data_IF_437577030599
#
_entry.id   IF_437577030599
#
_cell.length_a   1.000
_cell.length_b   1.000
_cell.length_c   1.000
_cell.angle_alpha   90.00
_cell.angle_beta   90.00
_cell.angle_gamma   90.00
#
_symmetry.space_group_name_H-M   'P 1'
#
loop_
_entity.id
_entity.type
_entity.pdbx_description
1 polymer ?
#
# COMPACT_ATOMS: atom_id res chain seq x y z
N UNK A 1 -7.91 -22.77 -10.91
CA UNK A 1 -7.42 -22.19 -11.81
C UNK A 1 -7.06 -20.88 -10.87
N UNK A 2 -5.71 -20.07 -11.03
CA UNK A 2 -5.12 -19.12 -10.35
C UNK A 2 -6.16 -17.80 -10.34
N UNK A 3 -7.03 -17.02 -9.21
CA UNK A 3 -7.89 -16.04 -9.52
C UNK A 3 -7.28 -15.09 -10.37
N UNK A 4 -7.56 -14.52 -11.00
CA UNK A 4 -7.51 -13.56 -11.60
C UNK A 4 -6.98 -12.34 -10.92
N UNK A 5 -5.84 -12.18 -10.86
CA UNK A 5 -5.10 -10.67 -10.36
C UNK A 5 -5.47 -9.67 -10.68
N UNK A 6 -6.01 -8.64 -9.65
CA UNK A 6 -6.66 -7.41 -10.23
C UNK A 6 -5.29 -6.32 -9.76
N UNK A 7 -5.49 -5.08 -10.18
CA UNK A 7 -4.95 -3.86 -9.80
C UNK A 7 -4.55 -4.04 -8.23
N UNK A 8 -6.14 -3.69 -7.55
CA UNK A 8 -6.03 -3.52 -6.17
C UNK A 8 -5.01 -4.90 -5.32
N UNK A 9 -5.22 -6.33 -5.61
CA UNK A 9 -4.38 -7.30 -5.51
C UNK A 9 -3.11 -7.21 -4.85
N UNK A 10 -2.71 -6.03 -6.51
CA UNK A 10 -1.31 -5.76 -6.68
C UNK A 10 -0.64 -4.43 -5.77
N UNK A 11 -1.55 -3.65 -5.50
CA UNK A 11 -1.30 -2.87 -4.51
C UNK A 11 -1.62 -3.43 -3.00
N UNK A 12 -2.27 -4.67 -3.12
CA UNK A 12 -2.39 -5.36 -1.38
C UNK A 12 -0.63 -6.27 -1.39
N UNK A 13 -0.55 -6.71 -2.17
CA UNK A 13 0.75 -7.31 -2.30
C UNK A 13 1.99 -6.20 -2.31
N UNK A 14 1.72 -5.29 -2.13
CA UNK A 14 3.02 -4.05 -2.05
C UNK A 14 3.37 -3.42 -0.76
N UNK A 15 1.60 -3.30 -0.12
CA UNK A 15 1.30 -3.33 1.54
C UNK A 15 2.36 -4.32 1.93
N UNK A 16 1.78 -5.25 1.95
CA UNK A 16 1.99 -6.43 2.67
C UNK A 16 3.66 -6.88 2.57
N UNK A 17 4.41 -6.71 1.08
CA UNK A 17 5.51 -6.88 1.02
C UNK A 17 6.10 -5.37 2.09
N UNK A 18 5.65 -4.20 2.22
CA UNK A 18 6.38 -3.56 2.82
C UNK A 18 6.43 -3.58 4.24
N UNK A 19 5.50 -3.78 4.91
CA UNK A 19 4.93 -4.39 6.34
C UNK A 19 6.47 -5.38 7.20
N UNK A 20 6.31 -6.41 6.19
CA UNK A 20 7.11 -7.71 5.91
C UNK A 20 8.75 -7.00 5.97
N UNK A 21 9.03 -6.23 4.68
CA UNK A 21 10.24 -5.50 5.18
C UNK A 21 10.71 -4.68 6.35
N UNK A 22 10.04 -3.88 7.02
CA UNK A 22 10.00 -3.35 8.08
C UNK A 22 10.23 -4.55 9.62
N UNK A 23 9.37 -5.06 9.73
CA UNK A 23 9.80 -6.51 10.73
C UNK A 23 10.90 -6.93 10.66
N UNK A 24 11.40 -7.68 9.40
CA UNK A 24 12.53 -7.96 8.95
C UNK A 24 13.63 -7.08 9.57
N UNK A 25 13.46 -5.63 9.15
CA UNK A 25 14.56 -4.72 9.40
C UNK A 25 14.40 -4.38 10.87
N UNK A 26 13.59 -4.40 11.69
CA UNK A 26 13.44 -4.05 12.96
C UNK A 26 14.09 -4.94 14.03
N UNK A 27 13.73 -6.03 13.30
CA UNK A 27 14.15 -7.81 13.88
C UNK A 27 15.71 -8.21 14.12
N UNK A 28 16.27 -7.60 12.96
CA UNK A 28 17.61 -7.38 12.69
C UNK A 28 18.66 -6.55 14.06
N UNK A 29 19.57 -6.82 14.49
CA UNK A 29 20.25 -6.18 15.52
C UNK A 29 20.62 -4.73 15.47
N UNK A 30 20.00 -3.67 16.47
CA UNK A 30 20.52 -2.89 16.18
C UNK A 30 22.06 -2.33 15.20
N UNK A 31 21.75 -2.96 13.95
CA UNK A 31 23.16 -2.19 13.21
C UNK A 31 23.92 -0.97 13.85
N UNK A 32 25.47 -0.89 13.91
CA UNK A 32 25.72 0.75 13.88
C UNK A 32 26.31 1.06 13.10
N UNK A 33 24.91 1.16 11.61
CA UNK A 33 24.90 1.89 10.66
C UNK A 33 24.29 3.54 11.18
N UNK A 34 24.93 3.93 10.94
CA UNK A 34 24.59 5.67 11.39
C UNK A 34 23.80 5.91 10.74
N UNK A 35 22.11 6.49 11.16
CA UNK A 35 20.95 7.16 10.49
C UNK A 35 20.09 6.09 10.11
N UNK A 36 20.09 4.46 9.82
CA UNK A 36 19.50 3.43 9.58
C UNK A 36 18.58 3.58 10.10
N UNK A 37 17.76 4.00 11.24
CA UNK A 37 16.48 4.17 12.37
C UNK A 37 15.55 5.00 11.16
N UNK A 38 16.60 6.16 10.70
CA UNK A 38 15.78 7.29 10.11
C UNK A 38 15.69 6.60 8.95
N UNK A 39 16.18 6.14 8.03
CA UNK A 39 15.75 5.56 6.40
C UNK A 39 14.57 4.72 6.70
N UNK A 40 14.40 3.68 8.02
CA UNK A 40 13.50 3.12 8.10
C UNK A 40 12.11 3.60 8.53
N UNK A 41 11.96 4.89 9.40
CA UNK A 41 10.89 5.44 9.07
C UNK A 41 10.74 5.85 8.03
N UNK A 42 11.64 6.69 6.89
CA UNK A 42 11.20 7.34 6.00
C UNK A 42 11.01 5.98 4.86
N UNK A 43 10.96 4.99 4.61
CA UNK A 43 10.54 3.53 4.52
C UNK A 43 9.06 3.48 5.37
N UNK A 44 8.92 3.37 6.20
CA UNK A 44 7.55 3.87 7.18
C UNK A 44 6.50 4.74 6.73
N UNK A 45 6.79 5.91 6.48
CA UNK A 45 6.46 7.05 6.03
C UNK A 45 5.67 7.10 4.40
N UNK A 46 7.01 6.09 3.64
CA UNK A 46 6.17 6.25 2.14
C UNK A 46 4.75 4.95 2.30
N UNK A 47 5.09 3.77 3.12
CA UNK A 47 3.84 3.06 2.86
C UNK A 47 2.60 3.71 3.45
N UNK A 48 2.83 4.54 4.37
CA UNK A 48 1.83 5.16 5.50
C UNK A 48 0.74 5.91 4.35
N UNK A 49 1.93 6.87 3.49
CA UNK A 49 1.38 7.51 2.46
C UNK A 49 0.91 7.02 1.36
N UNK A 50 1.14 5.69 0.96
CA UNK A 50 0.36 5.24 -0.13
C UNK A 50 -0.76 4.54 0.18
N UNK A 51 -1.00 3.91 1.70
CA UNK A 51 -1.82 3.09 1.99
C UNK A 51 -3.51 4.16 2.27
N UNK A 52 -2.74 5.48 2.82
CA UNK A 52 -3.76 5.94 2.99
C UNK A 52 -4.17 6.55 1.84
N UNK A 53 -3.05 7.26 0.46
CA UNK A 53 -4.13 7.40 -0.23
C UNK A 53 -4.64 6.90 -1.44
N UNK A 54 -4.43 5.35 -0.48
CA UNK A 54 -5.54 4.34 -1.56
C UNK A 54 -6.52 3.87 -0.83
N UNK A 55 -6.86 4.30 0.70
CA UNK A 55 -8.51 3.79 1.30
C UNK A 55 -8.99 5.32 0.88
N UNK A 56 -8.38 6.45 1.23
CA UNK A 56 -9.05 7.36 0.76
C UNK A 56 -9.57 8.06 -0.37
N UNK A 57 -9.12 7.17 -1.78
CA UNK A 57 -9.57 7.40 -2.90
C UNK A 57 -10.92 6.04 -2.83
N UNK A 58 -11.01 5.10 -2.55
CA UNK A 58 -11.82 4.16 -1.88
C UNK A 58 -13.19 5.02 -1.33
N UNK A 59 -13.06 5.17 0.04
CA UNK A 59 -13.80 6.18 0.49
C UNK A 59 -14.55 7.63 -0.29
N UNK A 60 -13.49 8.04 -1.32
CA UNK A 60 -14.15 9.74 -1.90
C UNK A 60 -14.65 8.81 -3.23
N UNK A 61 -14.72 7.47 -3.69
CA UNK A 61 -15.12 7.80 -5.13
C UNK A 61 -15.29 5.93 -5.69
N UNK A 62 -14.69 5.20 -4.37
CA UNK A 62 -15.12 3.79 -4.86
C UNK A 62 -16.49 3.14 -3.77
N UNK A 63 -16.69 3.53 -2.67
CA UNK A 63 -18.25 3.25 -2.00
C UNK A 63 -19.17 3.97 -2.50
N UNK A 64 -18.89 5.63 -2.90
CA UNK A 64 -20.11 6.21 -2.91
C UNK A 64 -20.93 5.50 -4.64
N UNK A 65 -19.70 5.14 -5.51
CA UNK A 65 -20.00 4.10 -6.47
C UNK A 65 -20.47 2.93 -6.17
N UNK A 66 -20.16 2.12 -5.55
CA UNK A 66 -20.57 0.55 -4.95
C UNK A 66 -22.15 0.74 -4.70
N UNK A 67 -22.23 1.96 -3.94
CA UNK A 67 -23.87 2.35 -3.10
C UNK A 67 -24.68 2.46 -3.87
N UNK A 68 -24.45 3.10 -5.18
CA UNK A 68 -25.15 4.14 -6.34
C UNK A 68 -25.57 2.45 -7.12
N UNK A 69 -24.48 1.51 -7.00
CA UNK A 69 -24.88 0.37 -8.15
C UNK A 69 -25.46 -0.81 -7.08
N UNK A 70 -26.00 -0.39 -5.94
CA UNK A 70 -26.67 -1.38 -5.40
C UNK A 70 -25.99 -1.87 -4.55
N UNK A 71 -24.52 -1.79 -4.05
CA UNK A 71 -23.90 -2.93 -3.26
C UNK A 71 -24.24 -2.54 -1.74
N UNK A 72 -24.14 -3.90 -0.73
CA UNK A 72 -24.57 -3.87 0.63
C UNK A 72 -24.24 -2.41 1.03
N UNK A 73 -24.93 -1.54 1.84
CA UNK A 73 -24.58 -0.74 2.47
C UNK A 73 -23.76 -1.34 3.94
N UNK A 74 -24.69 -2.01 4.21
CA UNK A 74 -23.61 -2.95 5.50
C UNK A 74 -22.44 -3.19 5.35
N UNK A 75 -21.94 -4.15 4.23
CA UNK A 75 -20.24 -4.43 3.50
C UNK A 75 -19.81 -3.32 3.43
N UNK A 76 -19.94 -2.26 3.23
CA UNK A 76 -19.72 -0.56 2.78
C UNK A 76 -19.25 0.09 4.49
N UNK A 77 -19.84 -0.37 5.58
CA UNK A 77 -19.63 0.26 6.58
C UNK A 77 -18.79 -0.60 7.43
N UNK A 78 -18.85 -1.74 6.95
CA UNK A 78 -17.79 -2.46 7.50
C UNK A 78 -16.18 -2.23 7.21
N UNK A 79 -16.03 -2.25 5.80
CA UNK A 79 -14.76 -1.26 5.12
C UNK A 79 -14.49 0.11 5.98
N UNK A 80 -15.30 0.95 5.90
CA UNK A 80 -15.19 2.26 6.44
C UNK A 80 -14.67 1.88 8.16
N UNK A 81 -15.29 1.16 8.65
CA UNK A 81 -15.22 0.95 10.27
C UNK A 81 -13.49 0.26 10.23
N UNK A 82 -12.76 -0.88 9.21
CA UNK A 82 -11.92 -1.01 9.06
C UNK A 82 -10.69 -0.22 8.91
N UNK A 83 -11.30 0.98 7.79
CA UNK A 83 -10.12 1.77 7.71
C UNK A 83 -10.24 2.75 8.70
N UNK A 84 -10.65 2.70 9.37
CA UNK A 84 -10.41 4.22 10.71
C UNK A 84 -9.81 3.23 11.73
N UNK A 85 -9.93 2.10 11.70
CA UNK A 85 -9.15 0.94 12.67
C UNK A 85 -7.42 0.83 11.90
N UNK A 86 -6.88 0.65 10.64
CA UNK A 86 -6.27 0.79 10.25
C UNK A 86 -5.69 2.40 10.08
N UNK A 87 -6.11 3.09 10.20
CA UNK A 87 -5.55 4.88 10.49
C UNK A 87 -5.32 4.89 11.77
N UNK A 88 -5.94 4.22 12.71
CA UNK A 88 -5.08 4.69 14.16
C UNK A 88 -4.18 3.51 14.58
N UNK A 89 -3.64 2.51 13.68
CA UNK A 89 -2.60 1.06 13.94
C UNK A 89 -1.50 2.03 13.39
N UNK A 90 -1.98 3.05 11.82
CA UNK A 90 -0.63 3.77 11.07
C UNK A 90 -0.38 4.93 12.02
N UNK A 91 -1.64 5.03 12.53
CA UNK A 91 -0.67 6.17 13.25
C UNK A 91 0.29 5.90 14.82
N UNK A 92 -0.49 5.19 15.20
CA UNK A 92 0.72 4.39 16.58
C UNK A 92 2.04 3.97 16.50
N UNK A 93 1.65 3.56 14.57
CA UNK A 93 3.46 2.96 13.97
C UNK A 93 3.55 3.94 13.84
N UNK A 94 3.88 5.33 13.21
CA UNK A 94 4.39 6.48 12.85
C UNK A 94 5.14 7.01 14.52
N UNK A 95 4.25 7.06 14.87
CA UNK A 95 4.82 7.19 16.52
C UNK A 95 5.63 6.58 17.05
N UNK A 96 5.79 5.25 16.97
CA UNK A 96 7.10 4.61 17.55
C UNK A 96 8.50 4.66 16.71
N UNK A 97 7.69 4.66 15.04
CA UNK A 97 8.72 4.71 14.09
C UNK A 97 9.64 6.18 14.29
N UNK A 98 8.91 7.09 14.80
CA UNK A 98 10.04 8.36 15.20
C UNK A 98 10.21 8.21 16.43
N UNK A 99 10.02 7.98 17.39
CA UNK A 99 10.61 7.39 19.03
C UNK A 99 12.23 6.84 18.39
N UNK A 100 11.70 6.04 17.34
CA UNK A 100 13.01 4.81 16.99
C UNK A 100 14.38 5.64 16.51
N UNK A 101 13.68 6.70 15.41
CA UNK A 101 14.09 7.25 14.47
C UNK A 101 15.01 8.72 15.64
N UNK A 102 14.71 8.84 16.32
CA UNK A 102 14.74 9.92 17.63
C UNK A 102 15.93 9.36 18.17
N UNK A 103 16.16 8.24 18.87
CA UNK A 103 16.59 7.68 20.09
C UNK A 103 16.85 5.95 19.66
N UNK A 104 17.42 6.01 18.73
CA UNK A 104 17.86 4.19 18.49
C UNK A 104 18.57 3.77 19.58
N UNK A 105 17.29 2.57 20.26
CA UNK A 105 18.01 1.18 21.30
C UNK A 105 17.51 -0.12 20.58
N UNK A 106 17.74 -1.11 21.48
CA UNK A 106 17.27 -2.33 21.63
C UNK A 106 16.04 -2.61 21.33
N UNK A 107 15.45 -1.62 22.88
CA UNK A 107 14.19 -1.16 23.51
C UNK A 107 13.23 -0.23 22.21
N UNK A 108 13.68 0.73 21.96
CA UNK A 108 12.43 1.38 20.66
C UNK A 108 12.36 1.00 19.64
N UNK A 109 13.70 -0.30 19.52
CA UNK A 109 13.27 -0.92 17.96
C UNK A 109 12.70 -1.95 18.16
N UNK A 110 12.41 -2.31 19.34
CA UNK A 110 11.52 -3.55 19.52
C UNK A 110 9.97 -2.76 19.94
N UNK A 111 9.98 -1.53 20.04
CA UNK A 111 8.69 -1.20 20.74
C UNK A 111 8.02 -1.11 19.25
N UNK A 112 9.06 0.21 18.37
CA UNK A 112 8.54 -0.11 16.82
C UNK A 112 7.90 -1.56 15.93
N UNK A 113 9.14 -2.21 16.00
CA UNK A 113 8.74 -4.00 15.65
C UNK A 113 7.46 -4.43 16.36
N UNK A 114 6.77 -4.11 17.52
CA UNK A 114 5.69 -4.65 18.23
C UNK A 114 4.76 -3.96 17.11
N UNK A 115 4.58 -2.67 17.27
CA UNK A 115 3.94 -1.66 16.48
C UNK A 115 3.57 -2.20 15.15
N UNK A 116 4.92 -2.45 14.12
CA UNK A 116 4.24 -2.61 12.95
C UNK A 116 3.79 -4.49 12.87
N UNK A 117 4.20 -5.22 13.59
CA UNK A 117 3.42 -6.54 13.97
C UNK A 117 1.91 -6.20 13.97
N UNK A 118 1.37 -5.65 14.87
CA UNK A 118 0.26 -5.10 15.27
C UNK A 118 -0.63 -4.53 13.97
N UNK A 119 -0.21 -3.31 13.50
CA UNK A 119 -0.15 -3.15 12.17
C UNK A 119 -0.80 -4.08 10.94
N UNK A 120 0.22 -4.89 11.01
CA UNK A 120 0.17 -6.01 10.31
C UNK A 120 -0.87 -6.92 10.12
N UNK A 121 -1.63 -7.19 11.68
CA UNK A 121 -2.86 -8.08 11.97
C UNK A 121 -3.74 -7.56 11.45
N UNK A 122 -4.02 -5.60 11.45
CA UNK A 122 -4.96 -4.74 11.58
C UNK A 122 -5.38 -4.68 9.77
N UNK A 123 -4.25 -4.62 8.81
CA UNK A 123 -4.13 -4.58 7.84
C UNK A 123 -4.33 -5.68 7.15
N UNK A 124 -4.14 -7.12 7.42
CA UNK A 124 -4.09 -8.22 7.03
C UNK A 124 -5.63 -8.66 6.92
N UNK A 125 -5.98 -8.60 8.01
CA UNK A 125 -7.63 -8.40 8.41
C UNK A 125 -8.58 -7.68 7.37
N UNK A 126 -8.34 -6.99 7.00
CA UNK A 126 -8.92 -5.56 5.96
C UNK A 126 -8.85 -6.08 4.77
N UNK A 127 -7.36 -6.41 4.49
CA UNK A 127 -7.07 -6.73 3.05
C UNK A 127 -8.05 -7.96 2.40
N UNK A 128 -8.12 -8.87 3.15
CA UNK A 128 -8.46 -10.09 3.30
C UNK A 128 -9.87 -10.39 2.93
N UNK A 129 -10.60 -9.20 4.00
CA UNK A 129 -11.88 -9.40 3.81
C UNK A 129 -12.64 -8.28 2.49
N UNK A 130 -11.77 -7.15 1.78
CA UNK A 130 -11.69 -6.67 0.83
C UNK A 130 -12.25 -7.77 -0.36
N UNK A 131 -10.85 -8.68 -0.05
CA UNK A 131 -10.18 -9.25 -1.20
C UNK A 131 -11.39 -10.31 -1.31
N UNK A 132 -12.10 -10.56 -0.55
CA UNK A 132 -12.79 -11.36 -0.03
C UNK A 132 -14.51 -11.11 -0.28
N UNK A 133 -14.64 -10.38 -0.09
CA UNK A 133 -16.32 -10.03 -0.30
C UNK A 133 -16.45 -8.53 -0.90
N UNK A 134 -15.27 -7.47 -0.85
CA UNK A 134 -15.91 -6.07 -1.81
C UNK A 134 -15.64 -6.56 -3.28
N UNK A 135 -14.51 -7.06 -3.76
CA UNK A 135 -14.26 -7.49 -4.89
C UNK A 135 -14.86 -7.76 -5.77
N UNK A 136 -15.54 -9.44 -5.60
CA UNK A 136 -16.16 -9.76 -6.41
C UNK A 136 -17.01 -9.46 -6.33
N UNK A 137 -18.19 -8.01 -6.01
CA UNK A 137 -19.18 -7.22 -5.98
C UNK A 137 -18.58 -6.26 -7.26
N UNK A 138 -17.33 -5.72 -6.94
CA UNK A 138 -17.14 -5.03 -7.98
C UNK A 138 -17.17 -5.49 -9.34
N UNK A 139 -16.39 -6.67 -9.40
CA UNK A 139 -16.53 -7.50 -11.01
C UNK A 139 -17.69 -6.76 -11.85
N UNK A 140 -18.84 -7.20 -11.40
CA UNK A 140 -19.82 -7.62 -12.42
C UNK A 140 -20.09 -6.07 -13.02
N UNK A 141 -19.51 -4.44 -12.19
CA UNK A 141 -20.10 -3.73 -12.70
C UNK A 141 -18.37 -2.81 -13.56
N UNK A 142 -17.48 -3.43 -13.69
CA UNK A 142 -16.75 -2.66 -14.48
C UNK A 142 -16.98 -2.23 -16.09
N UNK A 143 -17.81 -2.29 -16.55
CA UNK A 143 -18.37 -2.18 -17.69
C UNK A 143 -19.47 -0.66 -17.29
N UNK A 144 -19.78 -0.52 -16.52
CA UNK A 144 -20.95 0.47 -16.27
C UNK A 144 -20.06 1.62 -16.28
N UNK A 145 -21.13 3.12 -16.13
CA UNK A 145 -20.84 4.16 -16.67
C UNK A 145 -20.48 4.96 -15.54
N UNK A 146 -20.97 4.22 -13.88
CA UNK A 146 -20.35 4.53 -12.67
C UNK A 146 -18.83 4.08 -12.60
N UNK A 147 -18.65 3.07 -12.76
CA UNK A 147 -17.26 2.50 -12.22
C UNK A 147 -16.27 3.07 -13.58
N UNK A 148 -16.52 3.37 -15.16
CA UNK A 148 -15.73 4.11 -15.81
C UNK A 148 -15.46 5.43 -15.10
N UNK A 149 -16.23 6.16 -14.76
CA UNK A 149 -16.10 7.60 -13.99
C UNK A 149 -15.38 7.30 -12.82
N UNK A 150 -15.47 6.51 -12.03
CA UNK A 150 -13.94 6.14 -10.72
C UNK A 150 -12.99 6.03 -11.81
N UNK A 151 -12.56 5.32 -12.46
CA UNK A 151 -11.71 5.04 -13.37
C UNK A 151 -10.85 6.15 -14.33
N UNK A 152 -11.74 7.14 -14.50
CA UNK A 152 -11.31 8.68 -15.07
C UNK A 152 -10.87 9.91 -14.09
N UNK A 153 -11.45 9.34 -12.78
CA UNK A 153 -10.73 10.14 -11.62
C UNK A 153 -9.50 9.53 -11.01
N UNK A 154 -8.88 8.17 -10.90
CA UNK A 154 -7.76 7.49 -10.87
C UNK A 154 -6.93 7.63 -12.30
N UNK A 155 -7.32 8.41 -13.13
CA UNK A 155 -6.49 8.85 -13.97
C UNK A 155 -5.84 10.26 -14.16
N UNK A 156 -6.50 11.32 -13.04
CA UNK A 156 -6.21 12.64 -12.94
C UNK A 156 -4.88 13.12 -12.30
N UNK A 157 -3.73 11.44 -11.64
CA UNK A 157 -3.36 12.12 -10.95
C UNK A 157 -1.75 12.40 -11.79
N UNK A 158 -0.95 13.14 -11.05
CA UNK A 158 0.05 14.02 -11.52
C UNK A 158 1.04 12.70 -12.15
N UNK A 159 2.04 12.93 -13.76
CA UNK A 159 2.95 11.78 -13.72
C UNK A 159 3.74 11.67 -12.70
N UNK A 160 4.62 12.42 -12.45
CA UNK A 160 5.19 12.27 -10.76
C UNK A 160 4.77 11.21 -10.11
N UNK A 161 3.30 11.37 -9.83
CA UNK A 161 2.94 10.87 -8.78
C UNK A 161 2.51 9.00 -9.52
N UNK A 162 2.14 8.86 -10.59
CA UNK A 162 1.93 7.88 -10.94
C UNK A 162 2.88 7.09 -10.93
N UNK A 163 4.39 7.73 -11.58
CA UNK A 163 6.06 7.39 -11.89
C UNK A 163 6.40 6.65 -10.36
N UNK A 164 6.02 7.22 -9.09
CA UNK A 164 6.31 6.82 -7.88
C UNK A 164 5.77 5.86 -7.57
N UNK A 165 4.35 5.77 -7.37
CA UNK A 165 3.26 4.18 -7.13
C UNK A 165 3.96 3.16 -8.11
N UNK A 166 3.93 3.51 -9.56
CA UNK A 166 4.56 1.98 -10.07
C UNK A 166 6.03 1.57 -9.74
N UNK A 167 6.69 2.80 -9.48
CA UNK A 167 8.18 2.28 -8.76
C UNK A 167 8.01 1.27 -7.69
N UNK A 168 7.08 1.60 -6.62
CA UNK A 168 6.83 1.04 -6.02
C UNK A 168 6.13 -0.22 -5.80
N UNK A 169 4.98 -0.18 -6.53
CA UNK A 169 4.47 -1.77 -7.15
C UNK A 169 5.89 -2.74 -7.80
N UNK A 170 6.28 -1.88 -8.47
CA UNK A 170 7.27 -2.53 -9.33
C UNK A 170 8.80 -3.41 -8.69
N UNK A 171 9.02 -2.50 -6.85
CA UNK A 171 10.28 -3.07 -6.51
C UNK A 171 9.65 -4.23 -5.90
N UNK A 172 10.69 -5.08 -6.30
CA UNK A 172 10.81 -6.77 -5.36
C UNK A 172 9.13 -7.51 -5.37
N UNK A 173 8.66 -6.86 -6.87
CA UNK A 173 7.13 -7.18 -6.98
C UNK A 173 6.97 -8.94 -6.90
N UNK A 174 6.36 -9.78 -6.45
CA UNK A 174 5.97 -11.12 -6.50
C UNK A 174 5.46 -11.47 -7.99
N UNK A 175 5.97 -12.82 -8.14
CA UNK A 175 5.63 -13.37 -9.88
C UNK A 175 3.93 -12.86 -10.26
N UNK A 176 3.15 -13.30 -9.84
CA UNK A 176 1.89 -12.90 -10.09
C UNK A 176 1.40 -11.24 -10.65
N UNK A 177 1.84 -10.51 -9.25
CA UNK A 177 1.93 -8.78 -9.90
C UNK A 177 2.72 -9.14 -10.70
N UNK A 178 3.65 -8.78 -10.36
CA UNK A 178 4.65 -8.92 -11.95
C UNK A 178 4.32 -8.89 -13.48
N UNK A 179 3.67 -10.34 -13.03
CA UNK A 179 3.28 -10.68 -14.75
C UNK A 179 1.76 -9.98 -14.54
N UNK A 180 0.97 -9.54 -14.21
CA UNK A 180 -0.15 -9.01 -14.08
C UNK A 180 -0.11 -7.47 -14.40
N UNK A 181 1.28 -6.86 -14.03
CA UNK A 181 1.57 -5.41 -14.65
C UNK A 181 2.17 -5.59 -15.38
N UNK A 182 2.50 -6.95 -15.83
CA UNK A 182 3.46 -6.64 -17.53
C UNK A 182 2.10 -6.57 -18.45
N UNK A 183 0.95 -7.91 -18.38
CA UNK A 183 -0.16 -7.72 -19.20
C UNK A 183 -0.55 -6.32 -19.56
N UNK A 184 -0.58 -5.90 -18.51
CA UNK A 184 -1.61 -4.82 -18.33
C UNK A 184 -0.82 -3.37 -18.81
N UNK A 185 0.15 -3.32 -18.78
CA UNK A 185 1.16 -2.28 -19.16
C UNK A 185 2.21 -2.28 -20.07
N UNK A 186 2.45 -1.84 -20.90
CA UNK A 186 3.31 -1.94 -22.17
C UNK A 186 4.75 -1.56 -21.34
N UNK A 187 5.39 -2.63 -21.62
CA UNK A 187 7.34 -2.35 -20.55
C UNK A 187 7.50 -1.55 -20.98
N UNK A 188 7.59 -0.38 -22.45
CA UNK A 188 8.32 0.93 -22.23
C UNK A 188 7.91 1.70 -21.51
N UNK A 189 6.49 1.46 -21.40
CA UNK A 189 5.72 3.13 -20.23
C UNK A 189 6.10 2.84 -19.30
N UNK A 190 5.93 1.15 -18.38
CA UNK A 190 6.53 0.61 -17.35
C UNK A 190 8.01 1.49 -16.93
N UNK A 191 8.86 1.21 -17.63
CA UNK A 191 10.23 1.63 -17.78
C UNK A 191 10.06 3.19 -18.18
N UNK A 192 9.86 3.96 -18.75
CA UNK A 192 9.70 5.32 -18.33
C UNK A 192 9.14 6.08 -16.61
N UNK A 193 7.65 5.20 -16.69
CA UNK A 193 7.09 5.22 -15.54
C UNK A 193 7.44 5.10 -14.09
N UNK A 194 8.71 4.00 -14.21
CA UNK A 194 9.36 3.48 -12.92
C UNK A 194 10.94 4.53 -12.93
N UNK A 195 11.44 4.47 -13.84
CA UNK A 195 13.31 5.15 -14.10
C UNK A 195 12.89 6.50 -13.92
N UNK A 196 12.16 7.18 -14.81
CA UNK A 196 12.49 8.62 -15.06
C UNK A 196 11.51 9.32 -13.85
N UNK A 197 10.13 9.14 -14.11
CA UNK A 197 9.19 9.79 -13.42
C UNK A 197 9.19 9.07 -11.96
N UNK A 198 9.60 7.84 -11.49
CA UNK A 198 9.50 7.29 -9.81
C UNK A 198 10.92 7.21 -9.66
N UNK A 199 11.78 8.55 -10.17
CA UNK A 199 13.47 8.54 -9.70
C UNK A 199 13.36 9.00 -7.92
N UNK A 200 12.58 9.84 -7.95
CA UNK A 200 12.16 9.99 -6.28
C UNK A 200 12.28 8.41 -5.21
N UNK A 201 11.60 7.70 -5.95
CA UNK A 201 11.09 6.40 -5.39
C UNK A 201 12.82 5.61 -5.20
N UNK A 202 13.31 5.26 -6.30
CA UNK A 202 14.69 4.50 -6.97
C UNK A 202 15.43 5.16 -5.85
N UNK A 203 15.54 6.62 -6.07
CA UNK A 203 16.69 7.28 -4.64
C UNK A 203 16.66 7.68 -3.22
N UNK A 204 15.36 7.42 -2.78
CA UNK A 204 14.52 7.67 -1.61
C UNK A 204 14.14 6.71 -0.47
N UNK A 205 13.75 5.29 -1.56
CA UNK A 205 12.86 4.64 -1.12
C UNK A 205 13.35 3.19 -0.80
N UNK A 206 13.58 2.61 -2.34
CA UNK A 206 14.47 1.56 -2.82
C UNK A 206 15.48 1.15 -1.92
N UNK A 207 16.57 2.10 -1.59
CA UNK A 207 17.66 1.91 -1.29
C UNK A 207 17.42 1.20 0.36
N UNK A 208 16.65 1.66 1.14
CA UNK A 208 16.32 1.42 2.28
C UNK A 208 16.15 -0.03 2.41
N UNK A 209 15.68 -0.77 1.43
CA UNK A 209 15.75 -2.17 1.56
C UNK A 209 16.88 -3.05 0.76
N UNK A 210 17.89 -2.45 0.30
CA UNK A 210 18.71 -3.05 0.17
C UNK A 210 20.17 -3.05 1.11
#
# INVERSE_FOLDING_TARGET
>A
MAEPTTMNAVIHAAVRRDLRRLDAALAAPPAAQPGRARQLRTGYAHLHDQLGKHHQQEEELVFPALQRLGVDTTLIGEMEDEHAAMVAALGETATAMTTYAASPSAESAAQARQSVLATQQVVERHLAHEEAELEPRIAPHLDSEEWKAVEKQFRKQPPTVVGRFFAWLTDDADPASAAYLRSTIPAPVVAVLSKVLGRGYQKQIAPIWR
#
